data_IF_771331906994
#
_entry.id   IF_771331906994
#
_cell.length_a   1.000
_cell.length_b   1.000
_cell.length_c   1.000
_cell.angle_alpha   90.00
_cell.angle_beta   90.00
_cell.angle_gamma   90.00
#
_symmetry.space_group_name_H-M   'P 1'
#
loop_
_entity.id
_entity.type
_entity.pdbx_description
1 polymer ?
#
# COMPACT_ATOMS: atom_id res chain seq x y z
N UNK A 1 5.71 -19.84 -4.18
CA UNK A 1 6.50 -18.60 -3.75
C UNK A 1 7.71 -18.47 -3.21
N UNK A 2 8.40 -17.17 -3.48
CA UNK A 2 9.89 -17.31 -2.15
C UNK A 2 9.28 -17.55 -0.84
N UNK A 3 10.11 -18.63 0.00
CA UNK A 3 9.75 -18.71 1.04
C UNK A 3 10.35 -17.36 2.12
N UNK A 4 9.85 -17.08 3.10
CA UNK A 4 10.06 -16.33 3.71
C UNK A 4 9.33 -16.03 5.15
N UNK A 5 10.16 -15.40 6.11
CA UNK A 5 10.01 -15.67 7.93
C UNK A 5 9.27 -14.19 7.80
N UNK A 6 7.82 -14.25 9.05
CA UNK A 6 6.96 -13.43 8.78
C UNK A 6 7.64 -13.14 10.37
N UNK A 7 7.63 -12.01 11.15
CA UNK A 7 7.68 -11.07 12.15
C UNK A 7 6.86 -9.75 12.40
N UNK A 8 5.76 -10.74 13.78
CA UNK A 8 4.89 -9.69 14.20
C UNK A 8 5.06 -8.20 14.87
N UNK A 9 5.17 -7.48 14.19
CA UNK A 9 4.93 -6.16 15.37
C UNK A 9 3.80 -5.78 15.98
N UNK A 10 3.71 -5.74 17.02
CA UNK A 10 2.64 -5.47 17.70
C UNK A 10 2.80 -3.87 18.09
N UNK A 11 2.02 -3.50 16.96
CA UNK A 11 1.46 -1.81 17.59
C UNK A 11 1.04 -1.17 18.31
N UNK A 12 0.12 -2.20 19.27
CA UNK A 12 -0.33 -1.61 19.93
C UNK A 12 -0.11 -1.94 21.55
N UNK A 13 1.52 -2.57 21.50
CA UNK A 13 2.63 -2.83 22.71
C UNK A 13 3.36 -1.74 22.32
N UNK A 14 3.24 -0.98 21.68
CA UNK A 14 4.29 0.09 20.98
C UNK A 14 5.64 -0.88 20.47
N UNK A 15 5.53 -1.70 20.10
CA UNK A 15 6.81 -2.67 19.48
C UNK A 15 7.54 -1.71 18.54
N UNK A 16 7.05 -0.92 18.04
CA UNK A 16 7.73 -0.11 16.74
C UNK A 16 8.88 1.11 17.34
N UNK A 17 8.53 1.04 18.74
CA UNK A 17 9.39 1.83 19.36
C UNK A 17 10.26 1.07 20.16
N UNK A 18 10.86 0.27 20.45
CA UNK A 18 11.53 -0.11 20.83
C UNK A 18 13.28 -0.26 20.38
N UNK A 19 14.24 0.07 21.42
CA UNK A 19 15.26 0.12 20.80
C UNK A 19 15.88 -1.11 19.94
N UNK A 20 15.51 -1.87 19.50
CA UNK A 20 16.19 -3.16 18.90
C UNK A 20 15.42 -2.78 17.53
N UNK A 21 13.92 -1.97 17.22
CA UNK A 21 13.27 -1.93 15.98
C UNK A 21 13.58 -0.52 15.29
N UNK A 22 13.78 0.41 16.64
CA UNK A 22 14.03 1.62 16.05
C UNK A 22 15.67 1.71 15.47
N UNK A 23 16.66 1.02 16.08
CA UNK A 23 17.67 0.54 15.14
C UNK A 23 17.85 0.23 14.02
N UNK A 24 16.53 -0.35 13.42
CA UNK A 24 16.59 -0.89 11.74
C UNK A 24 15.57 0.04 11.25
N UNK A 25 14.89 0.58 11.80
CA UNK A 25 13.60 1.64 11.26
C UNK A 25 13.67 2.67 12.45
N UNK A 26 14.11 4.06 12.05
CA UNK A 26 14.16 5.06 12.59
C UNK A 26 12.60 5.74 12.12
N UNK A 27 12.22 5.49 11.39
CA UNK A 27 10.49 6.02 11.30
C UNK A 27 9.53 5.26 12.11
N UNK A 28 9.55 4.34 13.01
CA UNK A 28 8.60 3.65 13.38
C UNK A 28 7.50 3.21 12.78
N UNK A 29 7.97 2.82 11.09
CA UNK A 29 6.92 2.21 10.76
C UNK A 29 6.85 1.08 10.22
N UNK A 30 5.87 0.55 10.09
CA UNK A 30 6.08 -1.30 9.52
C UNK A 30 5.22 -0.56 7.62
N UNK A 31 5.45 -1.89 7.24
CA UNK A 31 6.68 -2.64 7.33
C UNK A 31 7.87 -2.74 7.10
N UNK A 32 8.89 -4.16 7.33
CA UNK A 32 10.32 -3.54 7.24
C UNK A 32 10.22 -5.12 6.30
N UNK A 33 11.20 -4.69 6.20
CA UNK A 33 11.77 -5.88 5.05
C UNK A 33 13.80 -6.41 5.05
N UNK A 34 13.75 -7.51 5.84
CA UNK A 34 15.48 -7.81 5.74
C UNK A 34 15.71 -8.42 5.06
N UNK A 35 16.34 -8.70 3.85
CA UNK A 35 17.25 -9.32 3.00
C UNK A 35 18.55 -9.78 3.46
N UNK A 36 18.78 -11.32 3.33
CA UNK A 36 19.65 -11.92 3.34
C UNK A 36 20.16 -12.24 1.93
N UNK A 37 21.85 -11.95 0.62
CA UNK A 37 22.01 -12.29 0.01
C UNK A 37 22.87 -13.53 0.34
N UNK A 38 23.23 -14.08 -1.12
CA UNK A 38 23.87 -15.47 -1.18
C UNK A 38 25.41 -15.32 -0.98
N UNK A 39 25.83 -14.06 -1.01
CA UNK A 39 27.18 -13.71 -0.50
C UNK A 39 27.56 -13.32 1.01
N UNK A 40 26.14 -13.04 1.87
CA UNK A 40 26.41 -12.72 3.38
C UNK A 40 26.08 -11.70 3.39
N UNK A 41 25.75 -10.76 2.60
CA UNK A 41 25.66 -9.33 3.24
C UNK A 41 23.73 -9.42 3.24
N UNK A 42 23.53 -8.60 4.27
CA UNK A 42 22.31 -8.10 4.45
C UNK A 42 21.67 -6.84 3.78
N UNK A 43 20.45 -6.47 3.92
CA UNK A 43 19.90 -5.01 3.68
C UNK A 43 18.93 -5.50 4.43
N UNK A 44 18.42 -4.15 4.93
CA UNK A 44 17.19 -3.71 5.47
C UNK A 44 16.71 -2.78 4.95
N UNK A 45 15.09 -2.98 4.35
CA UNK A 45 13.98 -1.88 3.76
C UNK A 45 13.24 -1.42 4.28
N UNK A 46 13.18 -0.09 4.09
CA UNK A 46 11.73 0.79 4.95
C UNK A 46 10.78 1.24 3.33
N UNK A 47 9.73 1.86 3.27
CA UNK A 47 8.77 1.58 2.52
C UNK A 47 8.53 1.33 1.19
N UNK A 48 7.31 0.78 1.85
CA UNK A 48 6.24 -0.47 1.35
C UNK A 48 6.29 -0.56 -0.52
N UNK A 49 6.28 0.47 -1.02
CA UNK A 49 6.53 -0.09 -2.50
C UNK A 49 8.04 0.44 -2.90
N UNK A 50 8.99 0.70 -2.34
CA UNK A 50 10.13 0.43 -3.32
C UNK A 50 10.40 -1.21 -2.51
N UNK A 51 9.85 -2.12 -1.13
CA UNK A 51 10.18 -2.85 -0.98
C UNK A 51 9.47 -4.01 -2.65
N UNK A 52 7.93 -3.69 -2.64
CA UNK A 52 7.31 -4.21 -3.66
C UNK A 52 8.07 -4.06 -5.09
N UNK A 53 8.73 -2.85 -5.35
CA UNK A 53 9.75 -2.96 -6.57
C UNK A 53 10.09 -3.56 -6.87
N UNK A 54 11.54 -4.25 -5.49
CA UNK A 54 12.40 -4.48 -5.56
C UNK A 54 12.49 -6.22 -5.44
N UNK A 55 11.18 -6.47 -4.85
CA UNK A 55 10.86 -8.27 -4.80
C UNK A 55 10.04 -8.44 -6.02
N UNK A 56 9.72 -6.97 -7.27
CA UNK A 56 9.33 -7.63 -8.56
C UNK A 56 10.41 -8.19 -9.31
N UNK A 57 11.54 -6.87 -9.26
CA UNK A 57 12.72 -7.05 -9.93
C UNK A 57 13.51 -8.45 -9.46
N UNK A 58 13.71 -8.65 -8.40
CA UNK A 58 14.36 -10.20 -7.80
C UNK A 58 13.71 -11.48 -8.30
N UNK A 59 12.29 -11.56 -8.37
CA UNK A 59 11.89 -12.49 -9.56
C UNK A 59 10.90 -12.09 -10.92
N UNK A 60 12.08 -12.33 -12.08
CA UNK A 60 11.31 -11.70 -13.08
C UNK A 60 10.95 -12.30 -14.14
N UNK A 61 10.92 -14.23 -13.43
CA UNK A 61 10.32 -14.87 -14.10
C UNK A 61 8.77 -14.59 -13.77
N UNK A 62 8.29 -13.98 -12.46
CA UNK A 62 7.06 -14.03 -11.79
C UNK A 62 6.25 -12.70 -12.97
N UNK A 63 6.59 -12.21 -13.79
CA UNK A 63 6.43 -11.34 -14.44
C UNK A 63 5.51 -9.88 -13.62
N UNK A 64 6.05 -9.45 -12.54
CA UNK A 64 5.14 -9.32 -11.83
C UNK A 64 5.53 -7.29 -11.96
N UNK A 65 6.56 -6.99 -12.83
CA UNK A 65 6.90 -5.72 -12.82
C UNK A 65 7.22 -5.70 -14.66
N UNK A 66 7.12 -4.94 -15.15
CA UNK A 66 8.03 -4.45 -16.38
C UNK A 66 9.20 -4.69 -16.43
N UNK A 67 10.07 -5.61 -17.56
CA UNK A 67 11.48 -5.61 -17.22
C UNK A 67 12.36 -4.15 -16.75
N UNK A 68 13.48 -4.35 -16.15
CA UNK A 68 14.19 -2.68 -15.94
C UNK A 68 14.48 -2.50 -17.27
N UNK A 69 14.79 -1.13 -16.94
CA UNK A 69 15.27 -0.08 -18.02
C UNK A 69 13.83 1.14 -18.93
N UNK A 70 14.51 1.88 -19.69
CA UNK A 70 13.71 2.62 -19.98
C UNK A 70 12.69 2.64 -21.41
N UNK A 71 11.38 2.31 -21.10
CA UNK A 71 10.27 1.29 -21.85
C UNK A 71 9.82 2.56 -20.93
N UNK A 72 8.09 2.37 -21.96
CA UNK A 72 7.01 3.10 -22.00
C UNK A 72 6.25 2.23 -20.49
N UNK A 73 6.23 1.13 -20.50
CA UNK A 73 5.88 0.05 -19.93
C UNK A 73 6.13 0.31 -18.57
N UNK A 74 7.83 0.73 -18.47
CA UNK A 74 8.12 0.53 -17.12
C UNK A 74 8.10 2.04 -16.50
N UNK A 75 8.19 2.81 -17.49
CA UNK A 75 7.48 4.63 -16.81
C UNK A 75 6.22 4.43 -16.25
N UNK A 76 5.16 3.41 -17.33
CA UNK A 76 4.04 4.03 -16.17
C UNK A 76 3.80 3.20 -14.96
N UNK A 77 4.43 1.80 -14.97
CA UNK A 77 4.71 0.77 -13.64
C UNK A 77 5.18 1.68 -12.75
N UNK A 78 6.08 2.18 -12.52
CA UNK A 78 7.09 3.36 -11.92
C UNK A 78 6.03 4.60 -11.07
N UNK A 79 5.00 5.04 -12.14
CA UNK A 79 4.61 6.21 -12.12
C UNK A 79 3.63 5.53 -10.99
N UNK A 80 2.80 4.76 -11.52
CA UNK A 80 1.58 3.96 -10.36
C UNK A 80 1.71 3.80 -8.99
N UNK A 81 3.06 2.74 -8.75
CA UNK A 81 3.95 2.93 -7.81
C UNK A 81 3.93 3.91 -7.02
N UNK A 82 4.51 5.41 -7.66
CA UNK A 82 4.65 6.44 -6.94
C UNK A 82 3.17 6.81 -6.64
N UNK A 83 2.28 7.08 -7.69
CA UNK A 83 1.50 7.61 -7.38
C UNK A 83 0.09 7.36 -6.02
N UNK A 84 0.56 5.60 -6.32
CA UNK A 84 0.02 4.63 -5.13
C UNK A 84 0.92 5.10 -3.73
N UNK A 85 1.95 5.29 -3.73
CA UNK A 85 2.55 5.50 -2.17
C UNK A 85 2.52 6.60 -1.68
N UNK A 86 2.90 7.68 -2.45
CA UNK A 86 2.89 8.98 -2.30
C UNK A 86 1.66 10.60 -2.57
N UNK A 87 0.96 9.57 -3.75
CA UNK A 87 -0.35 10.70 -3.99
C UNK A 87 -1.44 10.61 -2.66
N UNK A 88 -1.59 8.93 -3.19
CA UNK A 88 -3.05 8.29 -2.48
C UNK A 88 -3.11 8.01 -1.40
N UNK A 89 -1.91 6.98 -0.82
CA UNK A 89 -1.39 6.96 0.58
C UNK A 89 -1.77 8.06 0.91
N UNK A 90 -1.14 9.16 0.92
CA UNK A 90 -0.64 10.71 2.15
C UNK A 90 -2.12 10.97 2.03
N UNK A 91 -2.91 10.97 0.84
CA UNK A 91 -4.35 11.65 1.20
C UNK A 91 -5.34 11.12 2.10
N UNK A 92 -5.09 9.11 2.02
CA UNK A 92 -6.14 8.60 2.78
C UNK A 92 -5.27 9.01 4.27
N UNK A 93 -3.93 8.94 4.36
CA UNK A 93 -3.39 9.21 5.93
C UNK A 93 -3.69 10.10 6.72
N UNK A 94 -3.66 11.61 5.49
CA UNK A 94 -4.23 13.25 6.22
C UNK A 94 -5.77 12.66 6.74
N UNK A 95 -6.63 12.32 5.76
CA UNK A 95 -8.18 11.77 6.40
C UNK A 95 -8.16 11.07 8.06
N UNK A 96 -7.38 9.76 7.72
CA UNK A 96 -7.14 9.44 9.03
C UNK A 96 -6.71 9.83 10.44
N UNK A 97 -5.58 10.85 10.10
CA UNK A 97 -5.07 11.40 10.70
C UNK A 97 -6.05 12.48 12.00
N UNK A 98 -6.93 13.24 10.56
CA UNK A 98 -7.59 14.08 11.08
C UNK A 98 -9.09 13.73 11.52
N UNK A 99 -9.33 12.36 11.49
CA UNK A 99 -10.53 11.72 11.94
C UNK A 99 -10.36 10.76 13.03
N UNK A 100 -8.91 10.50 13.22
CA UNK A 100 -9.23 8.95 14.22
C UNK A 100 -7.84 9.42 14.74
N UNK A 101 -6.37 9.78 14.42
CA UNK A 101 -5.16 9.38 15.09
C UNK A 101 -4.76 11.03 16.22
N UNK A 102 -5.39 12.03 15.83
CA UNK A 102 -5.12 12.62 16.38
C UNK A 102 -5.80 13.13 17.83
N UNK A 103 -5.57 13.95 19.23
CA UNK A 103 -6.58 13.59 19.99
C UNK A 103 -7.29 14.49 19.07
N UNK A 104 -8.96 15.29 19.99
CA UNK A 104 -9.74 15.64 19.38
C UNK A 104 -9.56 17.02 19.08
N UNK A 105 -8.96 17.71 20.37
CA UNK A 105 -8.78 19.01 20.14
C UNK A 105 -7.38 19.35 18.79
N UNK A 106 -6.92 18.37 18.39
CA UNK A 106 -6.06 19.03 17.47
C UNK A 106 -6.06 18.70 16.13
N UNK A 107 -7.90 17.85 15.52
CA UNK A 107 -8.26 17.44 14.34
C UNK A 107 -9.10 18.57 13.92
N UNK A 108 -8.39 18.75 12.75
CA UNK A 108 -9.17 19.68 11.29
C UNK A 108 -10.10 19.06 10.49
N UNK A 109 -11.46 18.86 10.84
CA UNK A 109 -12.43 18.09 9.50
C UNK A 109 -12.76 18.72 7.92
N UNK A 110 -12.09 20.09 8.28
CA UNK A 110 -11.68 20.87 7.10
C UNK A 110 -10.42 20.02 6.14
N UNK A 111 -9.24 19.91 6.86
CA UNK A 111 -8.36 19.00 6.22
C UNK A 111 -8.69 17.50 5.76
N UNK A 112 -9.35 16.77 6.88
CA UNK A 112 -9.99 15.48 6.02
C UNK A 112 -10.66 16.05 5.03
N UNK A 113 -12.12 16.88 4.68
CA UNK A 113 -12.81 16.93 3.96
C UNK A 113 -12.19 17.64 2.56
N UNK A 114 -11.16 17.91 2.28
CA UNK A 114 -10.19 18.60 1.61
C UNK A 114 -9.66 17.57 1.05
N UNK A 115 -8.55 16.50 1.83
CA UNK A 115 -8.13 15.46 0.99
C UNK A 115 -9.50 14.61 0.42
N UNK A 116 -10.18 14.24 1.08
CA UNK A 116 -11.57 13.16 0.85
C UNK A 116 -11.94 14.10 -0.89
N UNK A 117 -12.20 15.33 -0.60
CA UNK A 117 -12.59 16.20 -2.16
C UNK A 117 -11.45 15.77 -3.07
N UNK A 118 -10.28 15.90 -2.76
CA UNK A 118 -9.02 15.78 -3.73
C UNK A 118 -8.89 14.13 -4.48
N UNK A 119 -9.15 13.07 -3.61
CA UNK A 119 -9.33 12.12 -3.97
C UNK A 119 -10.09 12.08 -5.05
N UNK A 120 -11.45 12.05 -4.40
CA UNK A 120 -13.39 12.36 -5.26
C UNK A 120 -12.85 12.82 -6.51
N UNK A 121 -12.13 14.33 -7.22
CA UNK A 121 -12.40 14.87 -8.09
C UNK A 121 -11.09 14.56 -9.07
N UNK A 122 -9.84 14.45 -8.09
CA UNK A 122 -8.55 14.02 -9.06
C UNK A 122 -7.98 12.67 -9.43
N UNK A 123 -7.99 12.16 -8.15
CA UNK A 123 -7.62 10.79 -7.96
C UNK A 123 -8.46 9.63 -8.52
N UNK A 124 -9.88 9.22 -8.07
CA UNK A 124 -10.76 8.47 -8.72
C UNK A 124 -10.85 8.07 -10.10
N UNK A 125 -11.30 9.63 -10.61
CA UNK A 125 -11.00 9.58 -12.31
C UNK A 125 -9.80 9.37 -12.53
N UNK A 126 -8.75 9.03 -12.44
CA UNK A 126 -7.31 9.07 -13.03
C UNK A 126 -7.47 7.35 -13.60
N UNK A 127 -7.86 6.82 -11.52
CA UNK A 127 -7.72 5.48 -11.84
C UNK A 127 -9.07 4.87 -12.37
N UNK A 128 -10.09 5.56 -12.72
CA UNK A 128 -11.10 4.79 -13.50
C UNK A 128 -10.71 5.43 -14.60
N UNK A 129 -10.25 5.92 -15.22
CA UNK A 129 -9.61 5.91 -16.91
C UNK A 129 -9.26 4.50 -16.78
N UNK A 130 -8.13 4.45 -15.61
CA UNK A 130 -7.00 3.32 -16.10
C UNK A 130 -7.54 2.07 -16.61
N UNK A 131 -8.15 1.55 -15.02
CA UNK A 131 -9.39 0.26 -14.94
C UNK A 131 -10.71 0.27 -15.90
N UNK A 132 -11.10 1.32 -16.75
CA UNK A 132 -12.25 1.54 -18.04
C UNK A 132 -12.09 -0.07 -19.04
N UNK A 133 -10.94 -0.30 -19.13
CA UNK A 133 -10.52 -1.27 -20.18
C UNK A 133 -10.85 -2.83 -19.44
N UNK A 134 -11.25 -2.88 -18.29
CA UNK A 134 -11.14 -4.13 -17.32
C UNK A 134 -10.23 -4.76 -17.10
N UNK A 135 -8.50 -3.98 -17.34
CA UNK A 135 -7.52 -4.98 -16.67
C UNK A 135 -7.17 -4.45 -15.31
N UNK A 136 -5.59 -4.21 -15.35
CA UNK A 136 -5.31 -3.92 -13.81
C UNK A 136 -4.85 -2.74 -14.09
N UNK A 137 -4.26 -2.22 -13.23
CA UNK A 137 -3.87 -0.59 -13.25
C UNK A 137 -2.80 -0.09 -13.89
N UNK A 138 -2.14 -1.12 -14.32
CA UNK A 138 -0.81 -0.65 -15.48
C UNK A 138 -1.22 -1.58 -16.90
N UNK A 139 -2.28 -2.03 -17.21
CA UNK A 139 -2.80 -2.67 -18.67
C UNK A 139 -3.81 -3.95 -18.15
N UNK A 140 -3.70 -5.26 -19.01
CA UNK A 140 -4.03 -6.42 -19.24
C UNK A 140 -3.56 -7.19 -17.89
N UNK A 141 -2.60 -7.50 -17.31
CA UNK A 141 -1.60 -7.97 -16.85
C UNK A 141 -1.25 -7.59 -15.18
N UNK A 142 -1.64 -8.10 -14.34
CA UNK A 142 -1.73 -7.76 -13.14
C UNK A 142 0.33 -7.74 -12.88
N UNK A 143 0.36 -6.78 -12.08
CA UNK A 143 1.67 -5.80 -11.67
C UNK A 143 2.03 -5.81 -10.12
N UNK A 144 2.87 -5.33 -9.52
CA UNK A 144 3.12 -5.29 -7.95
C UNK A 144 2.47 -3.59 -8.12
N UNK A 145 2.33 -3.28 -8.32
CA UNK A 145 1.48 -1.38 -8.81
C UNK A 145 0.06 -2.02 -8.16
N UNK A 146 -0.63 -2.78 -8.48
CA UNK A 146 -1.46 -3.37 -8.36
C UNK A 146 -1.83 -3.78 -6.69
N UNK A 147 -0.53 -4.38 -6.47
CA UNK A 147 -0.66 -4.02 -4.55
C UNK A 147 -0.99 -3.21 -3.65
N UNK A 148 0.01 -1.76 -4.26
CA UNK A 148 -0.19 -0.83 -3.43
C UNK A 148 -1.18 0.03 -3.87
N UNK A 149 -1.76 0.01 -5.26
CA UNK A 149 -3.24 1.10 -5.63
C UNK A 149 -4.52 -0.13 -5.43
N UNK A 150 -4.66 -1.18 -5.27
CA UNK A 150 -5.52 -2.21 -4.83
C UNK A 150 -5.34 -2.11 -2.89
N UNK A 151 -4.01 -1.68 -2.54
CA UNK A 151 -4.57 -1.60 -1.00
C UNK A 151 -5.54 0.05 -0.75
N UNK A 152 -4.84 0.74 -1.37
CA UNK A 152 -4.88 2.28 -1.68
C UNK A 152 -7.00 2.23 -1.99
N UNK A 153 -7.09 1.38 -2.64
CA UNK A 153 -8.67 1.31 -2.87
C UNK A 153 -9.72 0.80 -2.10
N UNK A 154 -9.22 -0.36 -1.62
CA UNK A 154 -9.54 -0.62 -0.58
C UNK A 154 -9.91 0.36 0.53
N UNK A 155 -8.90 0.47 1.24
CA UNK A 155 -9.03 1.74 2.12
C UNK A 155 -9.76 2.53 1.60
N UNK A 156 -9.70 3.79 0.23
CA UNK A 156 -10.73 4.37 0.08
C UNK A 156 -11.91 4.01 0.39
N UNK A 157 -12.33 3.05 -0.02
CA UNK A 157 -14.15 2.17 -0.19
C UNK A 157 -14.49 2.19 1.74
N UNK A 158 -13.46 1.99 2.91
CA UNK A 158 -13.72 2.20 3.87
C UNK A 158 -14.11 3.88 3.86
N UNK A 159 -13.81 4.66 3.46
CA UNK A 159 -14.11 6.05 4.09
C UNK A 159 -15.40 6.64 2.78
N UNK A 160 -16.16 5.54 2.44
CA UNK A 160 -17.42 6.00 0.77
C UNK A 160 -16.82 6.44 -0.13
N UNK A 161 -15.48 6.45 -0.17
CA UNK A 161 -14.46 6.94 -1.61
C UNK A 161 -14.49 5.71 -2.77
N UNK A 162 -14.47 5.60 -3.56
CA UNK A 162 -13.84 4.77 -4.93
C UNK A 162 -15.22 3.81 -4.67
N UNK A 163 -16.38 3.85 -4.72
CA UNK A 163 -17.48 3.40 -4.17
C UNK A 163 -17.64 1.74 -5.76
N UNK A 164 -17.66 2.84 -7.00
CA UNK A 164 -18.33 2.46 -8.35
C UNK A 164 -18.13 1.40 -8.91
N UNK A 165 -18.83 0.57 -9.46
CA UNK A 165 -18.55 -1.07 -10.46
C UNK A 165 -17.32 -1.23 -10.45
N UNK A 166 -16.56 -0.20 -11.27
CA UNK A 166 -15.82 -0.29 -11.71
C UNK A 166 -14.17 -0.90 -10.98
N UNK A 167 -14.56 -0.07 -9.21
CA UNK A 167 -13.42 -0.48 -8.80
C UNK A 167 -13.61 -1.70 -7.57
N UNK A 168 -14.93 -1.93 -7.70
CA UNK A 168 -15.46 -3.29 -7.41
C UNK A 168 -15.14 -4.36 -8.17
N UNK A 169 -15.20 -4.03 -9.16
CA UNK A 169 -14.57 -5.26 -10.28
C UNK A 169 -13.61 -5.45 -10.43
N UNK A 170 -12.16 -4.45 -10.02
CA UNK A 170 -10.88 -4.59 -9.83
C UNK A 170 -10.49 -5.04 -8.48
N UNK A 171 -11.26 -4.75 -7.75
CA UNK A 171 -10.82 -5.38 -6.01
C UNK A 171 -11.54 -7.32 -6.23
N UNK A 172 -12.62 -7.76 -6.95
CA UNK A 172 -12.99 -8.82 -6.80
C UNK A 172 -11.83 -9.53 -8.30
N UNK A 173 -11.29 -9.10 -8.89
CA UNK A 173 -10.16 -9.41 -9.58
C UNK A 173 -8.91 -9.79 -9.09
N UNK A 174 -8.53 -8.92 -7.78
CA UNK A 174 -6.96 -8.91 -7.29
C UNK A 174 -7.63 -10.12 -6.06
N UNK A 175 -8.93 -10.33 -5.67
CA UNK A 175 -9.46 -10.91 -4.66
C UNK A 175 -9.19 -12.80 -5.04
N UNK A 176 -9.30 -12.96 -6.67
CA UNK A 176 -9.01 -14.00 -6.86
C UNK A 176 -7.80 -14.66 -7.00
N UNK A 177 -6.67 -14.12 -6.86
CA UNK A 177 -5.28 -14.31 -6.43
C UNK A 177 -5.14 -15.21 -5.30
N UNK A 178 -4.46 -16.25 -5.57
CA UNK A 178 -4.17 -17.10 -4.35
C UNK A 178 -3.31 -16.15 -3.52
N UNK A 179 -2.44 -15.19 -3.54
CA UNK A 179 -1.59 -14.76 -2.74
C UNK A 179 -2.13 -13.71 -2.20
N UNK A 180 -3.04 -12.92 -2.69
CA UNK A 180 -3.97 -12.29 -2.09
C UNK A 180 -5.04 -12.79 -0.94
N UNK A 181 -5.55 -13.96 -1.22
CA UNK A 181 -6.34 -14.58 -0.15
C UNK A 181 -5.50 -15.10 1.04
N UNK A 182 -4.30 -15.41 0.41
CA UNK A 182 -3.38 -15.55 1.67
C UNK A 182 -2.53 -14.34 2.54
N UNK A 183 -2.42 -13.37 2.17
CA UNK A 183 -2.22 -12.02 2.62
C UNK A 183 -3.66 -11.75 3.51
N UNK A 184 -4.82 -11.79 3.20
CA UNK A 184 -6.03 -11.29 3.67
C UNK A 184 -6.92 -12.41 5.09
N UNK A 185 -6.19 -13.63 4.60
CA UNK A 185 -6.55 -14.62 5.60
C UNK A 185 -7.12 -14.22 6.98
N UNK A 186 -5.87 -13.71 7.51
CA UNK A 186 -6.58 -13.38 9.17
C UNK A 186 -7.07 -12.52 9.53
N UNK A 187 -6.90 -11.41 8.64
CA UNK A 187 -7.88 -10.19 8.50
C UNK A 187 -9.02 -10.27 8.73
N UNK A 188 -9.54 -10.96 9.92
CA UNK A 188 -11.13 -10.16 10.35
C UNK A 188 -11.68 -9.31 9.87
N UNK A 189 -12.64 -8.84 9.27
CA UNK A 189 -12.99 -7.24 9.12
C UNK A 189 -12.43 -6.14 9.57
N UNK A 190 -11.85 -5.60 8.53
CA UNK A 190 -10.67 -4.16 8.44
C UNK A 190 -12.02 -3.08 9.80
N UNK A 191 -11.72 -3.52 10.71
CA UNK A 191 -12.12 -2.17 11.64
C UNK A 191 -10.72 -1.33 12.22
N UNK A 192 -10.84 -0.49 11.88
CA UNK A 192 -9.60 0.72 11.84
C UNK A 192 -9.66 0.87 13.87
N UNK A 193 -9.14 0.24 14.26
CA UNK A 193 -8.68 0.73 15.88
C UNK A 193 -7.15 1.19 15.75
N UNK A 194 -7.16 2.38 16.38
CA UNK A 194 -6.23 3.58 16.61
C UNK A 194 -5.16 2.89 17.86
N UNK A 195 -4.16 2.39 17.18
CA UNK A 195 -3.40 2.71 18.36
C UNK A 195 -3.24 4.08 19.44
N UNK A 196 -3.07 3.93 20.68
CA UNK A 196 -3.22 4.72 21.13
C UNK A 196 -0.94 4.83 21.84
N UNK A 197 -1.12 6.17 21.68
CA UNK A 197 0.58 6.40 21.46
C UNK A 197 0.40 6.07 22.83
N UNK A 198 1.92 5.36 23.89
CA UNK A 198 1.68 5.41 25.41
C UNK A 198 2.16 6.60 25.16
N UNK A 199 2.05 7.26 26.67
CA UNK A 199 2.38 8.92 27.22
C UNK A 199 4.18 8.75 27.31
#
# INVERSE_FOLDING_TARGET
>A
GEDFETRVVDLYAGAQYSEQYVAKNPNHGVPLLEVEFDDGRSLTMIESAAMVAFLADAVPEKALAPPPGPSRERADYLQMLQFGASTMDMALWQMRIHEHVLPEALRDPRTAQRYRDKIRTEMEPQLAARLAGGGYICGESFSAADCVIGHNVTWARGYGLCQDELFRAYLSRLSKRPAFRAAFADVGGFTPVVPQRPD
#
